data_IF_930533482910
#
_entry.id   IF_930533482910
#
_cell.length_a   1.000
_cell.length_b   1.000
_cell.length_c   1.000
_cell.angle_alpha   90.00
_cell.angle_beta   90.00
_cell.angle_gamma   90.00
#
_symmetry.space_group_name_H-M   'P 1'
#
loop_
_entity.id
_entity.type
_entity.pdbx_description
1 polymer ?
#
# COMPACT_ATOMS: atom_id res chain seq x y z
N UNK A 1 -8.51 -5.82 2.90
CA UNK A 1 -8.30 -4.56 3.29
C UNK A 1 -6.35 -5.09 3.93
N UNK A 2 -5.34 -4.42 3.33
CA UNK A 2 -4.15 -4.85 3.90
C UNK A 2 -3.66 -3.64 4.80
N UNK A 3 -2.91 -3.99 5.72
CA UNK A 3 -2.48 -2.33 6.66
C UNK A 3 -0.89 -2.41 6.69
N UNK A 4 -0.09 -1.94 6.01
CA UNK A 4 1.67 -1.60 6.06
C UNK A 4 1.93 -1.53 7.75
N UNK A 5 1.60 -1.94 8.69
CA UNK A 5 1.88 -1.58 10.39
C UNK A 5 3.67 -0.75 10.35
N UNK A 6 3.42 0.15 10.59
CA UNK A 6 4.75 0.36 11.14
C UNK A 6 5.93 0.45 9.80
N UNK A 7 5.78 0.54 8.61
CA UNK A 7 5.98 0.34 7.09
C UNK A 7 6.47 -1.51 7.25
N UNK A 8 5.82 -1.77 7.53
CA UNK A 8 6.26 -3.71 7.65
C UNK A 8 5.15 -4.10 6.63
N UNK A 9 6.09 -4.94 5.49
CA UNK A 9 4.91 -5.47 4.36
C UNK A 9 4.57 -7.06 4.59
N UNK A 10 5.03 -7.70 6.16
CA UNK A 10 4.58 -8.91 6.40
C UNK A 10 4.36 -9.78 5.49
N UNK A 11 3.44 -10.40 5.11
CA UNK A 11 2.68 -11.55 4.32
C UNK A 11 1.87 -10.86 3.19
N UNK A 12 2.74 -9.77 2.67
CA UNK A 12 2.09 -9.05 1.20
C UNK A 12 1.81 -9.84 0.52
N UNK A 13 2.74 -10.35 -0.26
CA UNK A 13 2.94 -11.20 -1.52
C UNK A 13 2.11 -12.56 -1.51
N UNK A 14 1.99 -13.17 -0.19
CA UNK A 14 0.44 -14.03 0.40
C UNK A 14 -0.74 -14.07 0.19
N UNK A 15 -0.70 -12.59 0.53
CA UNK A 15 -2.64 -11.97 0.49
C UNK A 15 -2.49 -11.26 -0.62
N UNK A 16 -2.12 -10.97 -1.81
CA UNK A 16 -1.76 -10.97 -2.83
C UNK A 16 -2.41 -11.81 -4.07
N UNK A 17 -1.39 -12.89 -3.50
CA UNK A 17 -1.79 -13.96 -4.12
C UNK A 17 -3.59 -14.71 -4.15
N UNK A 18 -3.61 -14.85 -2.65
CA UNK A 18 -5.14 -14.85 -2.03
C UNK A 18 -6.05 -13.80 -2.69
N UNK A 19 -5.70 -12.88 -3.03
CA UNK A 19 -7.24 -11.94 -3.77
C UNK A 19 -6.76 -12.28 -5.31
N UNK A 20 -5.58 -12.49 -6.14
CA UNK A 20 -5.94 -12.82 -7.29
C UNK A 20 -6.54 -14.16 -7.78
N UNK A 21 -6.44 -15.45 -6.51
CA UNK A 21 -7.11 -16.46 -6.78
C UNK A 21 -8.43 -16.41 -6.20
N UNK A 22 -9.31 -15.54 -5.36
CA UNK A 22 -10.77 -15.75 -5.28
C UNK A 22 -11.40 -13.84 -5.93
N UNK A 23 -10.55 -13.33 -6.47
CA UNK A 23 -11.19 -12.27 -7.03
C UNK A 23 -11.23 -11.44 -6.28
N UNK A 24 -11.00 -11.29 -5.04
CA UNK A 24 -11.12 -9.91 -4.65
C UNK A 24 -10.39 -8.34 -4.88
N UNK A 25 -11.02 -7.40 -4.82
CA UNK A 25 -10.07 -6.63 -4.87
C UNK A 25 -9.11 -6.39 -3.55
N UNK A 26 -8.35 -5.38 -3.37
CA UNK A 26 -7.20 -5.45 -2.30
C UNK A 26 -7.09 -3.74 -2.35
N UNK A 27 -7.16 -3.46 -1.62
CA UNK A 27 -6.76 -2.34 -1.09
C UNK A 27 -5.77 -2.17 0.06
N UNK A 28 -4.80 -1.17 -0.07
CA UNK A 28 -3.75 -1.13 0.45
C UNK A 28 -3.70 0.17 1.42
N UNK A 29 -3.93 0.23 2.86
CA UNK A 29 -3.73 1.24 3.81
C UNK A 29 -1.88 1.28 3.84
N UNK A 30 -1.39 2.57 3.18
CA UNK A 30 0.12 2.51 3.03
C UNK A 30 -0.19 3.65 4.07
N UNK A 31 -0.56 4.07 5.40
CA UNK A 31 -0.27 5.48 5.50
C UNK A 31 1.13 5.41 6.34
N UNK A 32 1.16 3.80 7.01
CA UNK A 32 2.88 3.95 7.26
C UNK A 32 4.34 3.44 6.02
N UNK A 33 3.74 3.79 5.04
CA UNK A 33 4.54 2.50 4.14
C UNK A 33 5.26 3.55 3.23
N UNK A 34 5.14 5.07 2.92
CA UNK A 34 5.54 6.07 2.64
C UNK A 34 7.23 5.44 2.88
N UNK A 35 7.90 4.95 1.80
CA UNK A 35 9.39 4.98 1.28
C UNK A 35 9.80 3.14 1.62
N UNK A 36 8.80 2.52 2.18
CA UNK A 36 8.46 0.88 1.89
C UNK A 36 9.61 0.26 0.77
N UNK A 37 9.93 -0.39 1.11
CA UNK A 37 10.73 -1.37 -0.40
C UNK A 37 10.54 -3.02 -0.14
N UNK A 38 10.16 -3.75 -0.75
CA UNK A 38 9.89 -5.07 -0.78
C UNK A 38 10.87 -5.57 -1.98
N UNK A 39 11.75 -6.27 -1.74
CA UNK A 39 12.87 -6.86 -2.75
C UNK A 39 13.39 -5.49 -3.97
N UNK A 40 13.52 -4.69 -2.88
CA UNK A 40 13.86 -3.03 -3.68
C UNK A 40 12.75 -2.25 -4.92
N UNK A 41 11.50 -3.00 -4.92
CA UNK A 41 9.98 -2.43 -5.13
C UNK A 41 9.34 -1.71 -4.06
N UNK A 42 8.77 -1.05 -4.91
CA UNK A 42 7.50 -0.25 -3.75
C UNK A 42 6.37 -1.13 -4.16
N UNK A 43 5.62 -1.59 -2.50
CA UNK A 43 5.05 -2.43 -2.56
C UNK A 43 3.58 -1.95 -3.09
N UNK A 44 2.82 -2.59 -3.80
CA UNK A 44 1.14 -2.07 -3.87
C UNK A 44 0.92 -1.96 -5.43
N UNK A 45 1.81 -2.74 -6.17
CA UNK A 45 1.38 -2.40 -7.66
C UNK A 45 0.72 -3.18 -8.31
N UNK A 46 0.17 -4.54 -7.60
CA UNK A 46 -0.78 -5.39 -8.06
C UNK A 46 -2.41 -4.79 -7.15
N UNK A 47 -2.53 -3.96 -6.06
CA UNK A 47 -3.59 -3.57 -5.59
C UNK A 47 -4.53 -2.74 -6.68
N UNK A 48 -5.47 -2.86 -6.39
CA UNK A 48 -6.75 -1.94 -7.08
C UNK A 48 -6.32 -0.46 -6.52
N UNK A 49 -6.32 0.04 -5.75
CA UNK A 49 -5.81 1.00 -4.52
C UNK A 49 -4.80 0.88 -3.33
N UNK A 50 -4.40 1.82 -3.47
CA UNK A 50 -2.96 2.33 -2.17
C UNK A 50 -3.43 3.69 -1.90
N UNK A 51 -3.47 3.94 -0.59
CA UNK A 51 -3.85 4.85 0.59
C UNK A 51 -2.86 5.22 1.11
N UNK A 52 -2.25 6.33 0.98
CA UNK A 52 -1.07 7.04 1.72
C UNK A 52 -1.35 8.15 2.61
N UNK A 53 -0.98 8.17 3.77
CA UNK A 53 -1.20 9.38 4.63
C UNK A 53 0.68 10.11 4.47
N UNK A 54 0.00 11.55 4.45
CA UNK A 54 0.96 12.22 4.24
C UNK A 54 0.89 13.65 5.88
N UNK A 55 -0.07 13.04 6.96
CA UNK A 55 -0.06 13.40 8.23
C UNK A 55 1.07 13.92 8.60
N UNK A 56 1.29 15.18 9.77
CA UNK A 56 2.40 15.76 10.62
C UNK A 56 3.51 14.69 10.93
N UNK A 57 3.12 13.11 11.35
CA UNK A 57 3.70 12.71 12.08
C UNK A 57 3.87 11.45 11.21
N UNK A 58 3.45 11.30 10.26
CA UNK A 58 3.67 9.90 9.45
C UNK A 58 5.56 9.74 8.23
N UNK A 59 5.56 9.33 7.67
CA UNK A 59 7.58 8.80 7.13
C UNK A 59 7.39 10.21 6.26
N UNK A 60 6.67 10.73 5.71
CA UNK A 60 6.52 12.31 4.91
C UNK A 60 6.09 12.93 4.65
N UNK A 61 5.91 13.78 5.58
CA UNK A 61 4.93 14.40 6.21
C UNK A 61 4.79 15.86 4.73
N UNK A 62 3.15 15.67 4.77
CA UNK A 62 3.17 17.13 3.39
C UNK A 62 2.12 17.87 4.33
N UNK A 63 1.75 18.63 5.67
CA UNK A 63 0.89 19.14 6.65
C UNK A 63 -0.51 18.15 6.68
N UNK A 64 -1.03 18.14 6.65
CA UNK A 64 -2.40 17.26 6.95
C UNK A 64 -3.09 17.05 4.98
N UNK A 65 -2.59 16.05 4.59
CA UNK A 65 -2.93 15.48 3.32
C UNK A 65 -2.61 13.68 2.88
N UNK A 66 -2.97 13.62 1.85
CA UNK A 66 -3.09 12.11 1.16
C UNK A 66 -2.95 12.08 0.24
N UNK A 67 -2.96 10.65 -0.43
CA UNK A 67 -2.73 10.52 -1.50
C UNK A 67 -3.33 8.75 -2.27
N UNK A 68 -4.17 8.82 -2.73
CA UNK A 68 -4.89 7.80 -3.58
C UNK A 68 -4.35 7.04 -4.51
N UNK A 69 -3.35 5.92 -4.91
CA UNK A 69 -3.13 5.87 -6.26
C UNK A 69 -3.76 4.25 -6.98
N UNK A 70 -4.27 4.59 -8.08
CA UNK A 70 -4.75 3.12 -8.55
C UNK A 70 -3.66 2.51 -9.45
N UNK A 71 -3.80 1.78 -9.70
CA UNK A 71 -3.50 0.73 -10.38
C UNK A 71 -3.80 1.20 -12.19
N UNK A 72 -2.47 1.43 -13.08
CA UNK A 72 -2.88 1.72 -14.70
C UNK A 72 -3.40 0.39 -15.37
N UNK A 73 -4.36 0.35 -15.78
CA UNK A 73 -5.57 -0.72 -16.49
C UNK A 73 -5.30 -0.75 -17.97
N UNK A 74 -4.00 -0.11 -18.40
CA UNK A 74 -4.24 0.58 -20.07
C UNK A 74 -3.02 -0.38 -20.63
#
# INVERSE_FOLDING_TARGET
MYVGIGGNTGQYLEIVEICKRYKLHLIIDAAHMAGTRLNGRIPGKEADAVVYSFQAVKNLPTADSGMICFQNTQ
#
